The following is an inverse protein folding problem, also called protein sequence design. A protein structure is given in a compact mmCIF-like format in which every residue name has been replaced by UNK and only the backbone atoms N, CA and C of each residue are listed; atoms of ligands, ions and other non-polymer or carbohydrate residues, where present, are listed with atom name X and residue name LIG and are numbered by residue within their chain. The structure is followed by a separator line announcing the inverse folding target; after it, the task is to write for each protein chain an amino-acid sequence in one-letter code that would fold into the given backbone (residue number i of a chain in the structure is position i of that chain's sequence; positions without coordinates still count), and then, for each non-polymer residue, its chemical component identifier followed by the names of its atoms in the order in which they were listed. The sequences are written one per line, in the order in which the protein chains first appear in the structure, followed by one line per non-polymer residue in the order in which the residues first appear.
data_IF_404131212097
#
_entry.id   IF_404131212097
#
_cell.length_a   1.000
_cell.length_b   1.000
_cell.length_c   1.000
_cell.angle_alpha   90.00
_cell.angle_beta   90.00
_cell.angle_gamma   90.00
#
_symmetry.space_group_name_H-M   'P 1'
#
loop_
_entity.id
_entity.type
_entity.pdbx_description
1 polymer ?
#
# COMPACT_ATOMS: atom_id res chain seq x y z
N UNK A 1 9.45 16.49 10.70
CA UNK A 1 8.03 16.43 10.17
C UNK A 1 8.36 15.21 8.35
N UNK A 2 8.64 14.13 9.11
CA UNK A 2 9.18 13.26 8.09
C UNK A 2 7.59 12.81 7.41
N UNK A 3 7.48 13.34 5.86
CA UNK A 3 6.39 12.42 5.19
C UNK A 3 6.28 11.33 5.01
N UNK A 4 5.46 10.28 5.28
CA UNK A 4 5.82 8.85 4.54
C UNK A 4 5.54 9.24 3.28
N UNK A 5 7.07 9.12 2.69
CA UNK A 5 7.10 8.94 0.90
C UNK A 5 6.02 8.39 0.37
N UNK A 6 5.02 8.53 -0.33
CA UNK A 6 4.25 7.48 -1.22
C UNK A 6 5.42 7.03 -2.07
N UNK A 7 5.76 5.75 -1.99
CA UNK A 7 6.45 4.56 -2.67
C UNK A 7 4.97 4.47 -3.58
N UNK A 8 4.31 5.84 -5.05
CA UNK A 8 3.31 4.95 -5.69
C UNK A 8 4.42 4.25 -6.45
N UNK A 9 3.93 2.84 -6.17
CA UNK A 9 4.09 2.35 -6.83
C UNK A 9 2.90 2.03 -8.08
N UNK A 10 3.28 2.46 -9.54
CA UNK A 10 2.84 2.84 -10.22
C UNK A 10 2.25 1.34 -11.10
N UNK A 11 1.40 0.25 -10.81
CA UNK A 11 1.32 -0.97 -10.28
C UNK A 11 0.28 -1.39 -10.19
N UNK A 12 -0.91 -0.91 -11.22
CA UNK A 12 -2.45 -1.65 -11.16
C UNK A 12 -2.49 -2.34 -12.24
N UNK A 13 -3.52 -3.53 -11.89
CA UNK A 13 -3.54 -4.71 -13.44
C UNK A 13 -3.69 -4.22 -14.47
N UNK A 14 -4.45 -2.57 -14.64
CA UNK A 14 -4.01 -2.03 -16.50
C UNK A 14 -2.61 -2.10 -16.59
N UNK A 15 -1.50 -1.53 -15.78
CA UNK A 15 -0.25 -1.23 -16.10
C UNK A 15 0.62 -2.62 -16.17
N UNK A 16 0.12 -3.55 -15.76
CA UNK A 16 0.59 -5.03 -16.15
C UNK A 16 -0.31 -5.36 -17.18
N UNK A 17 -1.08 -5.24 -17.42
CA UNK A 17 -1.94 -5.48 -18.79
C UNK A 17 -2.20 -5.60 -20.03
N UNK A 18 -1.82 -4.06 -20.08
CA UNK A 18 -1.66 -3.39 -21.11
C UNK A 18 -0.68 -4.07 -21.81
N UNK A 19 0.77 -4.78 -21.77
CA UNK A 19 1.88 -4.92 -22.36
C UNK A 19 1.33 -6.22 -23.39
N UNK A 20 0.49 -6.70 -22.39
CA UNK A 20 -0.03 -8.27 -22.92
C UNK A 20 -1.27 -8.04 -23.86
N UNK A 21 -2.20 -7.04 -23.46
CA UNK A 21 -3.40 -6.97 -24.61
C UNK A 21 -2.57 -5.92 -25.70
N UNK A 22 -1.22 -5.16 -26.16
CA UNK A 22 -1.00 -4.57 -27.05
C UNK A 22 -0.19 -5.73 -27.95
N UNK A 23 0.31 -7.20 -27.51
CA UNK A 23 0.96 -8.05 -27.87
C UNK A 23 0.06 -8.98 -28.33
N UNK A 24 -1.27 -9.32 -27.51
CA UNK A 24 -2.39 -10.47 -28.24
C UNK A 24 -3.15 -9.34 -29.49
N UNK A 25 -3.12 -8.00 -29.41
CA UNK A 25 -3.73 -7.14 -30.38
C UNK A 25 -3.11 -6.70 -31.42
N UNK A 26 -1.60 -6.86 -31.76
CA UNK A 26 -0.53 -6.48 -32.48
C UNK A 26 -0.66 -5.12 -32.57
N UNK A 27 -0.85 -3.94 -31.97
CA UNK A 27 -0.73 -2.66 -31.61
C UNK A 27 -0.79 -2.64 -30.34
N UNK A 28 -1.07 -0.93 -30.23
CA UNK A 28 -0.81 0.13 -29.63
C UNK A 28 -1.99 0.05 -29.63
N UNK A 29 -2.79 0.22 -28.12
CA UNK A 29 -4.08 0.77 -27.73
C UNK A 29 -4.45 1.87 -27.67
N UNK A 30 -5.30 2.44 -29.06
CA UNK A 30 -5.86 3.40 -29.02
C UNK A 30 -6.62 4.24 -27.64
N UNK A 31 -7.10 3.12 -26.64
CA UNK A 31 -7.88 3.80 -25.62
C UNK A 31 -7.20 3.48 -24.54
N UNK A 32 -7.35 4.36 -23.43
CA UNK A 32 -6.67 3.60 -21.95
C UNK A 32 -7.56 2.65 -21.28
N UNK A 33 -6.70 2.24 -20.77
CA UNK A 33 -7.35 0.65 -19.94
C UNK A 33 -7.05 1.28 -18.35
N UNK A 34 -8.64 1.02 -18.44
CA UNK A 34 -8.60 1.33 -16.56
C UNK A 34 -8.85 -0.41 -15.94
N UNK A 35 -8.52 -0.55 -14.84
CA UNK A 35 -8.99 -2.11 -14.10
C UNK A 35 -9.53 -1.64 -13.11
N UNK A 36 -10.40 -2.54 -12.54
CA UNK A 36 -11.47 -2.41 -11.25
C UNK A 36 -10.49 -3.18 -10.28
N UNK A 37 -9.75 -2.77 -10.49
CA UNK A 37 -8.65 -2.89 -9.03
C UNK A 37 -8.28 -1.82 -7.93
N UNK A 38 -8.87 -0.97 -7.94
CA UNK A 38 -8.98 0.02 -6.57
C UNK A 38 -7.41 0.95 -7.08
N UNK A 39 -6.91 0.50 -7.60
CA UNK A 39 -5.10 0.76 -7.76
C UNK A 39 -5.34 2.59 -8.35
N UNK A 40 -6.20 3.33 -9.31
CA UNK A 40 -6.57 4.13 -9.48
C UNK A 40 -7.29 5.26 -8.59
N UNK A 41 -8.35 4.35 -7.69
CA UNK A 41 -8.91 5.62 -6.52
C UNK A 41 -7.90 5.55 -5.00
N UNK A 42 -7.34 4.76 -5.59
CA UNK A 42 -5.68 5.44 -4.38
C UNK A 42 -4.84 6.30 -4.78
N UNK A 43 -4.38 5.82 -5.91
CA UNK A 43 -3.44 7.22 -6.76
C UNK A 43 -4.06 8.64 -6.91
N UNK A 44 -5.56 8.55 -7.00
CA UNK A 44 -6.51 9.77 -6.84
C UNK A 44 -6.76 10.04 -5.55
N UNK A 45 -6.69 9.41 -4.64
CA UNK A 45 -6.83 9.88 -3.04
C UNK A 45 -8.10 9.92 -2.46
N UNK A 46 -9.29 8.99 -3.70
CA UNK A 46 -10.71 8.56 -3.65
C UNK A 46 -10.80 7.30 -2.59
N UNK A 47 -9.80 6.45 -2.42
CA UNK A 47 -9.61 5.52 -1.29
C UNK A 47 -8.48 5.44 -0.41
N UNK A 48 -8.55 4.92 0.65
CA UNK A 48 -7.48 5.17 1.81
C UNK A 48 -7.86 3.57 2.60
N UNK A 49 -6.72 3.45 3.47
CA UNK A 49 -6.45 2.49 3.99
C UNK A 49 -6.02 2.81 6.20
N UNK A 50 -7.45 2.25 6.72
CA UNK A 50 -7.13 2.45 7.75
C UNK A 50 -6.55 1.48 8.47
N UNK A 51 -5.78 1.72 9.45
CA UNK A 51 -4.59 0.43 10.42
C UNK A 51 -5.47 0.43 11.83
N UNK A 52 -6.13 -0.46 11.85
CA UNK A 52 -6.40 -0.53 13.38
C UNK A 52 -5.43 -1.45 14.24
N UNK A 53 -5.19 -0.88 15.35
CA UNK A 53 -4.27 -2.44 15.94
C UNK A 53 -5.12 -2.10 17.55
N UNK A 54 -5.51 -3.20 17.60
CA UNK A 54 -6.62 -3.87 19.00
C UNK A 54 -5.54 -4.93 19.95
N UNK A 55 -5.80 -4.58 20.93
CA UNK A 55 -5.17 -5.35 22.03
C UNK A 55 -6.44 -5.88 22.97
N UNK A 56 -6.14 -7.10 23.70
CA UNK A 56 -7.30 -7.61 24.36
C UNK A 56 -6.58 -6.89 25.79
N UNK A 57 -8.18 -6.52 26.39
CA UNK A 57 -8.56 -6.00 27.97
C UNK A 57 -7.81 -6.57 28.81
N UNK A 58 -6.69 -5.96 29.50
CA UNK A 58 -6.41 -6.52 30.97
C UNK A 58 -6.92 -6.28 32.28
N UNK A 59 -6.89 -7.15 33.25
CA UNK A 59 -8.08 -6.36 34.36
C UNK A 59 -6.94 -4.97 35.10
N UNK A 60 -5.62 -5.24 34.68
CA UNK A 60 -4.61 -3.55 35.02
C UNK A 60 -5.02 -2.84 33.78
N UNK A 61 -5.42 -3.15 33.00
CA UNK A 61 -5.90 -1.38 31.62
C UNK A 61 -4.88 -1.63 31.13
N UNK A 62 -3.41 -2.47 31.36
CA UNK A 62 -1.90 -2.34 30.35
C UNK A 62 -2.56 -3.02 29.01
N UNK A 63 -1.76 -2.73 28.20
CA UNK A 63 -2.21 -2.87 26.64
C UNK A 63 -0.50 -4.19 25.92
N UNK A 64 0.35 -3.53 26.99
CA UNK A 64 1.69 -4.76 26.74
C UNK A 64 2.25 -3.73 25.45
N UNK A 65 2.15 -2.78 25.24
CA UNK A 65 2.36 -2.17 23.95
C UNK A 65 3.63 -1.10 24.74
N UNK A 66 4.74 -0.54 23.78
CA UNK A 66 5.59 0.43 24.22
C UNK A 66 4.70 1.66 24.30
N UNK A 67 5.45 2.41 24.87
CA UNK A 67 4.63 4.22 24.90
C UNK A 67 4.75 4.79 23.84
N UNK A 68 5.29 4.35 22.99
CA UNK A 68 5.47 5.39 21.52
C UNK A 68 5.91 4.55 20.78
N UNK A 69 5.09 4.16 19.40
CA UNK A 69 5.88 3.87 18.45
C UNK A 69 7.31 3.58 17.88
N UNK A 70 7.97 4.35 18.75
CA UNK A 70 9.49 4.60 17.89
C UNK A 70 10.57 3.12 17.48
N UNK A 71 10.18 2.12 18.13
CA UNK A 71 10.44 1.16 18.87
C UNK A 71 9.99 -0.15 17.48
N UNK A 72 8.99 0.37 17.01
CA UNK A 72 8.34 0.12 15.59
C UNK A 72 9.20 0.40 14.13
N UNK A 73 9.60 1.59 14.44
CA UNK A 73 10.87 1.54 13.18
C UNK A 73 11.88 1.60 12.85
N UNK A 74 12.67 1.37 14.36
CA UNK A 74 13.78 0.37 14.25
C UNK A 74 13.80 -0.65 13.78
N UNK A 75 14.94 -0.59 12.60
CA UNK A 75 15.17 -1.47 11.44
C UNK A 75 15.85 -2.43 12.49
N UNK A 76 15.44 -3.98 12.48
CA UNK A 76 15.94 -4.70 13.53
C UNK A 76 17.61 -4.60 12.45
N UNK A 77 18.11 -4.26 13.01
CA UNK A 77 19.79 -3.72 12.61
C UNK A 77 20.25 -5.68 12.69
N UNK A 78 19.89 -6.41 11.79
CA UNK A 78 20.75 -7.24 11.19
C UNK A 78 22.44 -6.59 11.89
N UNK A 79 22.76 -8.11 12.89
CA UNK A 79 24.00 -8.42 13.18
C UNK A 79 24.37 -9.07 13.10
N UNK A 80 25.57 -9.55 12.42
CA UNK A 80 26.51 -11.14 11.79
C UNK A 80 26.39 -11.59 12.96
#
# INVERSE_FOLDING_TARGET
MTGIRPTAVRTGAAHRLLPLAERILGARLPLRLRAWDGALAFEEGRMGVDQILAVRPSGRGSGDMPLTPRDWYAREGGTR
#
